data_IF_055073330039
#
_entry.id   IF_055073330039
#
_cell.length_a   1.000
_cell.length_b   1.000
_cell.length_c   1.000
_cell.angle_alpha   90.00
_cell.angle_beta   90.00
_cell.angle_gamma   90.00
#
_symmetry.space_group_name_H-M   'P 1'
#
loop_
_entity.id
_entity.type
_entity.pdbx_description
1 polymer ?
#
# COMPACT_ATOMS: atom_id res chain seq x y z
N UNK A 1 -18.27 24.74 -22.47
CA UNK A 1 -18.18 23.07 -23.02
C UNK A 1 -17.81 22.93 -21.98
N UNK A 2 -18.70 22.51 -21.58
CA UNK A 2 -17.83 21.21 -19.65
C UNK A 2 -17.42 20.20 -20.65
N UNK A 3 -15.92 19.71 -20.07
CA UNK A 3 -15.61 18.58 -20.88
C UNK A 3 -16.28 17.71 -19.84
N UNK A 4 -16.60 16.28 -20.19
CA UNK A 4 -17.07 15.29 -19.52
C UNK A 4 -15.52 14.89 -19.21
N UNK A 5 -14.85 15.11 -18.36
CA UNK A 5 -13.54 14.07 -17.74
C UNK A 5 -14.21 12.80 -17.45
N UNK A 6 -14.63 11.92 -18.27
CA UNK A 6 -14.60 10.29 -18.34
C UNK A 6 -13.92 10.36 -16.48
N UNK A 7 -14.83 9.70 -15.99
CA UNK A 7 -14.40 8.81 -14.64
C UNK A 7 -13.23 7.93 -14.82
N UNK A 8 -12.41 8.13 -14.21
CA UNK A 8 -11.20 6.71 -14.54
C UNK A 8 -10.71 5.85 -12.94
N UNK A 9 -10.52 4.82 -12.88
CA UNK A 9 -9.92 4.26 -11.92
C UNK A 9 -8.80 5.03 -11.48
N UNK A 10 -8.37 5.20 -11.01
CA UNK A 10 -7.34 6.23 -10.10
C UNK A 10 -7.39 6.69 -8.55
N UNK A 11 -6.46 7.08 -8.57
CA UNK A 11 -6.09 7.68 -7.10
C UNK A 11 -5.93 9.24 -6.53
N UNK A 12 -6.46 9.79 -5.93
CA UNK A 12 -5.51 11.28 -5.24
C UNK A 12 -5.45 11.19 -3.93
N UNK A 13 -4.44 12.11 -3.41
CA UNK A 13 -4.14 12.69 -2.39
C UNK A 13 -4.35 13.81 -2.40
N UNK A 14 -5.43 14.34 -1.11
CA UNK A 14 -6.00 15.32 -1.01
C UNK A 14 -5.89 15.95 0.72
N UNK A 15 -6.03 16.91 0.58
CA UNK A 15 -6.06 17.85 2.06
C UNK A 15 -7.61 17.77 2.80
N UNK A 16 -7.76 18.30 3.59
CA UNK A 16 -9.50 18.07 4.64
C UNK A 16 -9.98 19.02 3.54
N UNK A 17 -9.43 19.85 3.18
CA UNK A 17 -10.36 21.18 2.58
C UNK A 17 -10.95 20.94 1.15
N UNK A 18 -10.04 19.72 0.30
CA UNK A 18 -10.42 19.27 -0.83
C UNK A 18 -11.48 18.18 -0.85
N UNK A 19 -10.92 17.57 0.07
CA UNK A 19 -11.99 16.37 0.18
C UNK A 19 -13.60 16.30 -0.33
N UNK A 20 -14.31 17.28 0.84
CA UNK A 20 -15.75 17.58 0.77
C UNK A 20 -16.24 17.60 -0.76
N UNK A 21 -15.02 18.20 -1.30
CA UNK A 21 -15.46 18.94 -2.95
C UNK A 21 -15.17 17.61 -3.60
N UNK A 22 -14.19 16.66 -3.36
CA UNK A 22 -13.77 15.83 -4.23
C UNK A 22 -14.95 15.05 -4.01
N UNK A 23 -15.06 14.14 -2.79
CA UNK A 23 -16.28 13.33 -2.55
C UNK A 23 -17.40 13.54 -2.96
N UNK A 24 -17.88 14.95 -3.26
CA UNK A 24 -19.20 15.15 -4.14
C UNK A 24 -19.28 15.07 -5.52
N UNK A 25 -18.12 15.15 -6.14
CA UNK A 25 -17.87 15.30 -7.86
C UNK A 25 -17.85 14.13 -8.16
N UNK A 26 -17.46 13.08 -7.28
CA UNK A 26 -17.07 11.99 -7.90
C UNK A 26 -18.47 10.42 -7.05
N UNK A 27 -19.41 11.59 -6.30
CA UNK A 27 -20.57 10.12 -6.09
C UNK A 27 -20.84 9.34 -6.67
N UNK A 28 -20.93 8.31 -5.92
CA UNK A 28 -20.94 7.03 -6.48
C UNK A 28 -19.88 6.02 -6.97
N UNK A 29 -18.84 6.80 -7.51
CA UNK A 29 -17.80 5.88 -7.72
C UNK A 29 -16.80 6.06 -6.80
N UNK A 30 -16.74 6.44 -5.96
CA UNK A 30 -15.45 6.40 -4.68
C UNK A 30 -15.93 4.80 -3.97
N UNK A 31 -14.74 4.06 -4.31
CA UNK A 31 -13.99 2.92 -3.65
C UNK A 31 -13.63 2.74 -2.35
N UNK A 32 -13.13 3.96 -1.75
CA UNK A 32 -12.29 3.65 -0.59
C UNK A 32 -11.97 5.14 -0.44
N UNK A 33 -11.66 5.58 1.05
CA UNK A 33 -10.89 6.71 1.50
C UNK A 33 -10.27 6.56 2.77
N UNK A 34 -8.61 6.69 2.67
CA UNK A 34 -8.03 6.49 3.97
C UNK A 34 -7.49 7.45 4.51
N UNK A 35 -7.87 8.15 5.87
CA UNK A 35 -7.12 8.98 6.26
C UNK A 35 -6.24 8.95 6.99
N UNK A 36 -5.28 9.60 7.01
CA UNK A 36 -3.68 9.67 7.71
C UNK A 36 -3.69 10.97 8.48
N UNK A 37 -3.26 11.09 9.96
CA UNK A 37 -2.47 11.87 10.87
C UNK A 37 -4.34 12.06 11.53
N UNK A 38 -4.54 13.22 11.89
CA UNK A 38 -5.37 13.68 13.13
C UNK A 38 -6.69 13.27 12.58
N UNK A 39 -7.74 12.63 13.10
CA UNK A 39 -8.94 12.13 12.80
C UNK A 39 -9.81 13.51 12.49
N UNK A 40 -10.35 13.59 11.66
CA UNK A 40 -12.11 14.41 11.46
C UNK A 40 -13.18 13.88 11.36
N UNK A 41 -14.28 14.67 12.01
CA UNK A 41 -15.50 13.90 11.39
C UNK A 41 -15.70 14.67 10.08
N UNK A 42 -16.10 13.24 9.33
CA UNK A 42 -16.72 13.85 7.54
C UNK A 42 -18.32 13.66 7.25
N UNK A 43 -18.79 14.55 6.75
CA UNK A 43 -20.15 14.79 7.14
C UNK A 43 -21.02 13.45 6.26
N UNK A 44 -20.41 12.44 5.83
CA UNK A 44 -21.14 11.49 5.06
C UNK A 44 -20.31 10.39 5.19
N UNK A 45 -21.14 9.58 5.81
CA UNK A 45 -20.82 7.52 5.60
C UNK A 45 -21.04 6.97 4.76
N UNK A 46 -21.40 7.60 4.01
CA UNK A 46 -21.26 6.87 2.26
C UNK A 46 -20.93 5.98 1.84
N UNK A 47 -19.57 6.09 2.21
CA UNK A 47 -18.32 5.03 1.25
C UNK A 47 -17.13 4.58 2.25
N UNK A 48 -16.79 3.27 2.71
CA UNK A 48 -15.86 3.18 3.42
C UNK A 48 -14.39 4.15 4.15
N UNK A 49 -14.29 4.80 5.13
CA UNK A 49 -13.06 6.05 5.48
C UNK A 49 -12.57 4.99 6.33
N UNK A 50 -11.50 4.76 6.61
CA UNK A 50 -10.67 4.32 6.97
C UNK A 50 -9.54 5.48 7.33
N UNK A 51 -9.08 4.97 8.96
CA UNK A 51 -7.62 6.11 9.44
C UNK A 51 -6.83 4.82 9.83
N UNK A 52 -5.76 5.15 8.84
CA UNK A 52 -4.57 4.93 9.99
C UNK A 52 -3.76 5.74 10.71
N UNK A 53 -3.31 5.68 11.65
CA UNK A 53 -2.50 6.48 13.05
C UNK A 53 -1.87 6.64 12.33
N UNK A 54 -0.59 7.49 11.75
CA UNK A 54 0.40 7.67 11.30
C UNK A 54 0.27 9.45 10.86
N UNK A 55 1.27 10.08 11.22
CA UNK A 55 1.41 11.64 11.43
C UNK A 55 1.85 11.88 10.01
N UNK A 56 1.22 12.47 9.75
CA UNK A 56 1.50 13.39 8.52
C UNK A 56 2.64 14.49 8.20
N UNK A 57 3.63 14.94 7.45
CA UNK A 57 4.80 15.39 7.79
C UNK A 57 4.59 16.41 6.45
N UNK A 58 5.59 17.69 6.58
CA UNK A 58 5.25 18.68 5.38
C UNK A 58 4.38 20.09 6.24
N UNK A 59 4.06 19.73 7.23
CA UNK A 59 3.18 21.12 7.97
C UNK A 59 1.66 20.77 7.52
N UNK A 60 1.52 19.81 7.27
CA UNK A 60 -0.07 19.11 7.30
C UNK A 60 -0.39 18.61 8.18
N UNK A 61 -2.01 18.76 8.78
CA UNK A 61 -2.28 17.99 9.87
C UNK A 61 -3.07 16.65 9.50
N UNK A 62 -2.86 16.43 8.48
CA UNK A 62 -4.03 14.97 8.11
C UNK A 62 -3.54 14.87 6.25
N UNK A 63 -4.21 14.06 5.95
CA UNK A 63 -3.84 13.50 4.38
C UNK A 63 -5.18 12.52 4.17
N UNK A 64 -5.47 12.64 2.95
CA UNK A 64 -6.79 11.91 2.39
C UNK A 64 -5.84 11.09 1.05
N UNK A 65 -5.93 9.66 1.28
CA UNK A 65 -5.57 8.94 -0.11
C UNK A 65 -7.48 8.43 -0.48
N UNK A 66 -8.07 8.51 -1.70
CA UNK A 66 -9.24 8.64 -2.51
C UNK A 66 -9.08 7.89 -3.74
N UNK A 67 -9.62 6.63 -3.33
CA UNK A 67 -9.37 5.39 -4.38
C UNK A 67 -11.07 6.06 -5.51
N UNK A 68 -11.20 6.00 -6.67
CA UNK A 68 -11.81 6.24 -7.26
C UNK A 68 -12.09 5.11 -8.81
N UNK A 69 -13.36 4.64 -8.95
CA UNK A 69 -13.31 3.55 -10.36
C UNK A 69 -14.43 4.50 -11.74
N UNK A 70 -14.15 3.99 -12.57
CA UNK A 70 -14.82 4.39 -13.80
C UNK A 70 -16.03 4.10 -13.92
N UNK A 71 -16.50 3.10 -13.45
CA UNK A 71 -18.50 2.77 -13.15
C UNK A 71 -18.73 2.80 -11.58
N UNK A 72 -20.15 3.30 -11.77
CA UNK A 72 -20.49 3.08 -10.34
C UNK A 72 -20.02 1.93 -9.41
N UNK A 73 -19.89 2.27 -7.94
CA UNK A 73 -19.29 1.40 -7.04
C UNK A 73 -20.59 0.89 -6.29
N UNK A 74 -20.54 0.14 -5.44
CA UNK A 74 -22.05 -0.74 -4.56
C UNK A 74 -21.22 -1.39 -3.46
N UNK A 75 -21.23 -1.09 -2.55
CA UNK A 75 -21.15 -1.54 -0.77
C UNK A 75 -20.48 -3.33 -0.72
N UNK A 76 -19.62 -4.02 -0.70
CA UNK A 76 -19.87 -4.90 -0.29
C UNK A 76 -19.25 -5.31 1.15
N UNK A 77 -20.30 -6.24 2.13
CA UNK A 77 -19.49 -6.77 3.37
C UNK A 77 -19.60 -7.92 3.47
N UNK A 78 -18.72 -8.77 4.49
CA UNK A 78 -18.53 -10.19 4.55
C UNK A 78 -17.93 -9.94 5.96
N UNK A 79 -18.09 -10.25 7.25
CA UNK A 79 -17.82 -10.51 8.60
C UNK A 79 -17.34 -8.56 8.69
N UNK A 80 -15.75 -8.85 9.57
CA UNK A 80 -15.23 -7.92 10.10
C UNK A 80 -14.58 -7.00 8.18
N UNK A 81 -14.90 -7.38 7.36
CA UNK A 81 -14.45 -6.75 6.06
C UNK A 81 -15.64 -6.08 5.17
N UNK A 82 -15.18 -4.78 5.45
CA UNK A 82 -16.13 -3.59 4.26
C UNK A 82 -15.36 -3.27 2.76
N UNK A 83 -16.35 -2.82 2.10
CA UNK A 83 -15.56 -2.35 0.81
C UNK A 83 -16.58 -1.54 -0.24
N UNK A 84 -16.32 -1.49 -1.20
CA UNK A 84 -16.55 -1.60 -2.52
C UNK A 84 -16.31 -1.57 -3.70
N UNK A 85 -17.45 -2.56 -4.68
CA UNK A 85 -16.83 -3.09 -6.23
C UNK A 85 -17.72 -2.23 -7.04
N UNK A 86 -16.66 -2.30 -7.77
CA UNK A 86 -17.41 -1.76 -9.49
C UNK A 86 -16.31 -2.34 -10.72
N UNK A 87 -17.10 -2.71 -11.52
CA UNK A 87 -16.67 -3.41 -12.48
C UNK A 87 -15.69 -4.71 -12.54
N UNK A 88 -14.68 -4.83 -12.64
CA UNK A 88 -13.78 -5.62 -11.95
C UNK A 88 -12.99 -5.22 -11.29
N UNK A 89 -12.87 -4.42 -10.52
CA UNK A 89 -12.08 -3.55 -9.41
C UNK A 89 -12.80 -3.96 -8.05
N UNK A 90 -12.10 -4.54 -7.00
CA UNK A 90 -12.59 -5.03 -5.11
C UNK A 90 -11.81 -3.75 -4.42
N UNK A 91 -12.00 -2.66 -3.94
CA UNK A 91 -11.51 -2.07 -2.81
C UNK A 91 -11.82 -2.67 -1.32
N UNK A 92 -11.53 -3.11 -0.42
CA UNK A 92 -11.48 -3.66 0.66
C UNK A 92 -10.68 -3.28 1.79
N UNK A 93 -11.37 -3.18 3.10
CA UNK A 93 -10.72 -2.88 4.24
C UNK A 93 -10.89 -3.66 5.62
N UNK A 94 -10.04 -3.97 6.56
CA UNK A 94 -10.52 -4.71 7.83
C UNK A 94 -9.63 -3.73 8.71
N UNK A 95 -10.10 -3.87 10.41
CA UNK A 95 -9.47 -3.28 11.22
C UNK A 95 -9.53 -4.19 12.40
N UNK A 96 -8.91 -4.11 13.09
CA UNK A 96 -8.46 -5.76 13.88
C UNK A 96 -7.92 -5.12 15.34
N UNK A 97 -8.30 -5.13 16.72
CA UNK A 97 -7.92 -4.26 17.15
C UNK A 97 -7.32 -5.73 18.17
N UNK A 98 -6.03 -5.66 18.83
CA UNK A 98 -5.53 -6.67 19.51
C UNK A 98 -6.08 -5.79 20.78
N UNK A 99 -6.74 -7.17 21.10
CA UNK A 99 -7.11 -7.56 22.61
C UNK A 99 -6.87 -8.72 23.28
N UNK A 100 -6.58 -8.26 24.97
CA UNK A 100 -6.24 -9.52 25.59
C UNK A 100 -4.67 -10.14 25.18
N UNK A 101 -4.64 -11.30 25.24
CA UNK A 101 -3.47 -12.59 24.79
C UNK A 101 -3.55 -12.26 23.19
N UNK A 102 -4.58 -11.98 21.95
CA UNK A 102 -3.99 -11.93 21.03
C UNK A 102 -2.63 -11.24 20.64
N UNK A 103 -1.99 -11.79 19.62
CA UNK A 103 -0.76 -11.66 19.20
C UNK A 103 -0.78 -11.59 17.13
N UNK A 104 0.29 -10.12 17.23
CA UNK A 104 0.12 -9.98 15.75
C UNK A 104 -0.20 -10.96 14.58
N UNK A 105 0.36 -12.13 14.82
CA UNK A 105 0.85 -13.66 14.13
C UNK A 105 -0.60 -13.75 14.29
N UNK A 106 -1.09 -14.15 15.51
CA UNK A 106 -3.01 -14.35 15.21
C UNK A 106 -4.20 -13.47 14.54
N UNK A 107 -3.41 -12.34 14.64
CA UNK A 107 -4.32 -11.03 14.29
C UNK A 107 -4.44 -11.42 12.58
N UNK A 108 -2.80 -11.22 12.10
CA UNK A 108 -2.69 -11.16 10.80
C UNK A 108 -3.23 -12.19 10.50
N UNK A 109 -3.32 -13.69 10.45
CA UNK A 109 -3.46 -15.03 10.24
C UNK A 109 -5.53 -15.36 9.95
N UNK A 110 -5.79 -14.25 11.29
CA UNK A 110 -7.10 -13.97 11.16
C UNK A 110 -7.64 -12.78 9.69
N UNK A 111 -6.76 -11.80 9.61
CA UNK A 111 -7.12 -10.70 8.76
C UNK A 111 -7.04 -11.34 7.02
N UNK A 112 -5.99 -12.22 6.86
CA UNK A 112 -5.59 -12.23 5.64
C UNK A 112 -6.54 -14.02 5.40
N UNK A 113 -7.13 -14.53 6.09
CA UNK A 113 -7.90 -15.64 6.13
C UNK A 113 -8.96 -14.72 5.97
N UNK A 114 -9.50 -13.98 6.72
CA UNK A 114 -10.97 -13.70 6.10
C UNK A 114 -10.65 -12.55 4.65
N UNK A 115 -9.69 -12.26 4.31
CA UNK A 115 -9.33 -11.42 3.30
C UNK A 115 -9.84 -12.31 1.77
N UNK A 116 -8.83 -13.36 2.11
CA UNK A 116 -8.79 -14.60 1.16
C UNK A 116 -10.49 -15.35 1.02
N UNK A 117 -11.58 -15.36 1.86
CA UNK A 117 -12.81 -15.84 1.56
C UNK A 117 -13.64 -14.48 1.35
N UNK A 118 -13.54 -13.17 1.31
CA UNK A 118 -14.18 -12.21 1.03
C UNK A 118 -13.88 -11.66 -0.60
N UNK A 119 -12.51 -12.00 -0.51
CA UNK A 119 -12.14 -11.84 -2.66
C UNK A 119 -12.86 -12.83 -2.85
N UNK A 120 -12.92 -13.90 -2.88
CA UNK A 120 -13.47 -15.69 -3.38
C UNK A 120 -15.20 -15.26 -3.21
N UNK A 121 -15.84 -15.03 -1.84
CA UNK A 121 -17.34 -14.71 -2.09
C UNK A 121 -17.94 -13.61 -3.18
N UNK A 122 -17.11 -12.25 -3.23
CA UNK A 122 -17.46 -11.75 -4.44
C UNK A 122 -16.65 -11.72 -5.99
N UNK A 123 -16.13 -12.75 -6.16
CA UNK A 123 -15.33 -13.66 -7.76
C UNK A 123 -14.52 -12.67 -7.52
N UNK A 124 -13.35 -11.86 -7.09
CA UNK A 124 -12.60 -11.02 -6.93
C UNK A 124 -11.47 -12.18 -6.60
N UNK A 125 -10.95 -13.07 -7.32
CA UNK A 125 -9.80 -13.84 -6.99
C UNK A 125 -8.63 -13.23 -7.00
N UNK A 126 -8.03 -12.26 -7.77
CA UNK A 126 -6.63 -12.00 -7.65
C UNK A 126 -6.12 -10.82 -7.18
N UNK A 127 -5.51 -10.98 -5.50
CA UNK A 127 -5.49 -9.89 -4.92
C UNK A 127 -4.32 -9.53 -5.65
N UNK A 128 -4.27 -7.63 -5.64
CA UNK A 128 -2.96 -7.27 -6.72
C UNK A 128 -2.52 -6.41 -5.53
N UNK A 129 -2.57 -5.45 -4.64
CA UNK A 129 -2.33 -4.55 -3.61
C UNK A 129 -2.59 -4.70 -2.52
N UNK A 130 -1.95 -5.33 -1.21
CA UNK A 130 -1.75 -4.98 -0.09
C UNK A 130 -1.39 -4.05 0.76
N UNK A 131 -2.07 -3.29 1.17
CA UNK A 131 -1.22 -2.06 2.45
C UNK A 131 -1.74 -2.75 4.08
N UNK A 132 -0.59 -2.91 4.91
CA UNK A 132 -0.69 -3.28 6.14
C UNK A 132 0.11 -2.46 7.37
N UNK A 133 -0.60 -2.04 8.29
CA UNK A 133 -0.41 -1.12 9.62
C UNK A 133 -0.89 -1.49 10.66
N UNK A 134 0.43 -1.95 11.56
CA UNK A 134 -0.24 -2.21 12.91
C UNK A 134 1.56 -1.38 13.73
N UNK A 135 1.26 -1.43 15.26
CA UNK A 135 2.56 -0.67 16.06
C UNK A 135 2.99 -1.48 16.01
N UNK A 136 4.32 -0.51 17.01
CA UNK A 136 5.44 -1.25 17.25
C UNK A 136 6.11 -2.74 16.48
N UNK A 137 6.18 -1.89 14.94
CA UNK A 137 6.42 -3.15 13.68
C UNK A 137 7.90 -3.93 14.21
N UNK A 138 8.81 -3.02 14.79
CA UNK A 138 10.23 -3.19 15.50
C UNK A 138 10.27 -4.12 16.88
N UNK A 139 9.42 -4.24 17.48
CA UNK A 139 9.59 -4.49 18.89
C UNK A 139 9.53 -5.68 19.23
N UNK A 140 9.60 -6.03 20.24
CA UNK A 140 9.85 -7.59 20.35
C UNK A 140 8.12 -8.33 20.71
N UNK A 141 7.49 -9.10 20.53
CA UNK A 141 6.22 -9.72 21.03
C UNK A 141 6.83 -11.45 21.25
N UNK A 142 6.61 -11.44 22.59
CA UNK A 142 7.01 -12.90 22.83
C UNK A 142 8.33 -13.82 22.31
N UNK A 143 9.35 -12.97 22.25
CA UNK A 143 10.35 -13.52 21.62
C UNK A 143 11.04 -13.56 20.23
N UNK A 144 9.73 -12.66 19.20
CA UNK A 144 9.62 -12.37 18.05
C UNK A 144 9.47 -11.29 17.58
N UNK A 145 10.16 -10.57 17.22
CA UNK A 145 9.98 -9.13 16.24
C UNK A 145 8.46 -9.24 15.83
N UNK A 146 7.76 -8.41 16.21
CA UNK A 146 6.00 -7.86 15.59
C UNK A 146 6.16 -8.33 13.87
N UNK A 147 7.00 -7.62 13.17
CA UNK A 147 6.92 -7.91 11.84
C UNK A 147 7.32 -9.12 11.31
N UNK A 148 8.32 -9.85 11.92
CA UNK A 148 8.26 -11.64 11.71
C UNK A 148 7.25 -11.98 12.30
N UNK A 149 6.44 -11.69 13.03
CA UNK A 149 5.31 -12.12 13.80
C UNK A 149 4.25 -12.15 12.27
N UNK A 150 4.03 -10.93 12.06
CA UNK A 150 3.23 -10.55 10.87
C UNK A 150 3.05 -11.47 9.59
N UNK A 151 4.54 -11.75 9.60
CA UNK A 151 5.18 -12.72 7.84
C UNK A 151 4.90 -14.04 8.25
N UNK A 152 4.70 -14.88 9.71
CA UNK A 152 4.22 -16.12 9.97
C UNK A 152 2.91 -15.96 10.06
N UNK A 153 2.14 -15.15 10.99
CA UNK A 153 0.23 -15.20 10.37
C UNK A 153 -0.17 -15.35 8.86
N UNK A 154 1.11 -14.24 8.15
CA UNK A 154 0.56 -14.00 6.64
C UNK A 154 0.59 -15.58 6.00
N UNK A 155 1.62 -16.40 6.12
CA UNK A 155 2.15 -17.71 5.59
C UNK A 155 1.10 -18.45 5.75
N UNK A 156 0.64 -18.33 6.86
CA UNK A 156 -0.50 -19.62 7.79
C UNK A 156 -1.60 -19.33 6.98
N UNK A 157 -2.30 -17.72 6.85
CA UNK A 157 -3.39 -17.96 6.13
C UNK A 157 -3.47 -18.41 4.44
N UNK A 158 -2.16 -17.86 4.05
CA UNK A 158 -2.11 -18.39 2.79
C UNK A 158 -2.23 -19.77 2.33
N UNK A 159 -2.13 -21.05 3.43
CA UNK A 159 -1.61 -22.30 3.64
C UNK A 159 -2.72 -22.86 3.96
N UNK A 160 -3.41 -22.42 4.35
CA UNK A 160 -4.97 -22.38 5.43
C UNK A 160 -6.19 -22.33 4.16
N UNK A 161 -5.79 -21.20 3.24
CA UNK A 161 -6.42 -21.09 2.30
C UNK A 161 -6.16 -21.59 1.25
N UNK A 162 -5.00 -22.47 1.02
CA UNK A 162 -4.89 -22.78 -0.50
C UNK A 162 -4.00 -22.19 -1.21
N UNK A 163 -3.98 -20.56 -0.65
CA UNK A 163 -3.37 -19.78 -1.73
C UNK A 163 -1.93 -20.17 -2.06
N UNK A 164 -1.52 -20.15 -3.47
CA UNK A 164 -0.28 -20.51 -3.93
C UNK A 164 0.91 -19.36 -3.44
N UNK A 165 2.30 -19.25 -2.67
CA UNK A 165 2.61 -19.05 -2.53
C UNK A 165 4.32 -18.89 -3.60
N UNK A 166 4.01 -18.63 -4.57
CA UNK A 166 4.90 -18.50 -5.53
C UNK A 166 4.88 -16.73 -6.34
N UNK A 167 5.88 -16.52 -7.03
CA UNK A 167 6.05 -15.20 -7.74
C UNK A 167 4.54 -14.96 -8.76
N UNK A 168 3.92 -15.31 -9.46
CA UNK A 168 3.08 -15.98 -10.03
C UNK A 168 0.95 -15.36 -9.08
N UNK A 169 1.40 -15.55 -8.21
CA UNK A 169 0.21 -15.68 -7.35
C UNK A 169 -0.10 -14.77 -5.86
N UNK A 170 1.45 -13.96 -5.90
CA UNK A 170 0.96 -12.99 -4.61
C UNK A 170 1.16 -11.76 -4.80
N UNK A 171 0.47 -10.89 -3.97
CA UNK A 171 0.47 -9.35 -4.37
C UNK A 171 1.77 -8.57 -4.06
N UNK A 172 1.24 -7.33 -4.68
CA UNK A 172 2.68 -6.18 -4.21
C UNK A 172 1.87 -5.92 -2.80
N UNK A 173 2.73 -5.67 -1.78
CA UNK A 173 2.37 -5.30 -0.55
C UNK A 173 3.49 -4.14 0.00
N UNK A 174 3.04 -3.18 0.95
CA UNK A 174 3.59 -2.72 1.97
C UNK A 174 3.33 -2.90 3.33
N UNK A 175 4.20 -2.91 4.19
CA UNK A 175 3.72 -3.36 6.03
C UNK A 175 4.89 -2.44 6.60
N UNK A 176 4.14 -0.80 7.15
CA UNK A 176 4.83 0.13 8.05
C UNK A 176 4.24 -0.23 9.36
N UNK A 177 4.59 0.36 10.03
CA UNK A 177 4.44 0.70 11.58
C UNK A 177 3.52 2.09 11.77
N UNK A 178 2.60 1.74 12.48
CA UNK A 178 1.01 2.73 13.24
C UNK A 178 1.57 2.89 14.32
N UNK A 179 0.92 4.29 14.67
CA UNK A 179 0.86 4.39 16.61
C UNK A 179 -0.46 4.18 17.75
N UNK A 180 -1.17 3.45 16.75
CA UNK A 180 -2.10 2.70 17.41
C UNK A 180 -2.04 1.42 17.25
N UNK A 181 -3.14 1.09 18.53
CA UNK A 181 -2.68 -0.77 18.92
C UNK A 181 -3.96 -1.51 17.89
N UNK A 182 -4.18 -1.44 17.08
CA UNK A 182 -4.86 -2.31 15.65
C UNK A 182 -4.24 -2.01 14.46
N UNK A 183 -4.68 -3.57 13.90
CA UNK A 183 -3.67 -4.25 12.87
C UNK A 183 -4.90 -3.52 11.41
N UNK A 184 -4.38 -2.47 10.91
CA UNK A 184 -4.87 -2.08 9.88
C UNK A 184 -4.44 -2.54 8.40
N UNK A 185 -5.38 -3.12 7.65
CA UNK A 185 -5.48 -3.52 6.09
C UNK A 185 -6.66 -3.18 5.25
N UNK A 186 -5.97 -2.29 4.44
CA UNK A 186 -6.65 -2.22 3.07
C UNK A 186 -5.93 -2.85 1.60
N UNK A 187 -6.63 -3.21 0.80
CA UNK A 187 -6.45 -3.84 -0.59
C UNK A 187 -7.53 -3.93 -1.42
N UNK A 188 -6.33 -3.92 -3.11
CA UNK A 188 -7.21 -4.10 -4.07
C UNK A 188 -7.33 -5.78 -4.77
N UNK A 189 -8.60 -6.03 -4.97
CA UNK A 189 -8.31 -7.30 -5.68
C UNK A 189 -8.97 -6.89 -7.04
N UNK A 190 -8.92 -7.64 -7.99
CA UNK A 190 -9.79 -7.86 -9.01
C UNK A 190 -10.22 -9.23 -9.80
N UNK A 191 -11.03 -9.27 -10.58
CA UNK A 191 -11.28 -10.61 -11.33
C UNK A 191 -10.30 -10.72 -12.66
N UNK A 192 -9.36 -9.78 -13.16
CA UNK A 192 -8.80 -10.09 -13.97
C UNK A 192 -7.14 -10.35 -13.12
N UNK A 193 -6.46 -11.40 -13.52
CA UNK A 193 -4.86 -11.20 -12.68
C UNK A 193 -3.85 -10.35 -13.07
N UNK A 194 -3.31 -9.47 -12.07
CA UNK A 194 -2.30 -8.55 -12.58
C UNK A 194 -0.94 -9.73 -13.07
N UNK A 195 0.05 -8.68 -13.50
CA UNK A 195 1.17 -9.31 -14.28
C UNK A 195 2.59 -8.89 -12.84
N UNK A 196 2.44 -9.54 -11.74
CA UNK A 196 3.72 -9.64 -10.84
C UNK A 196 5.20 -9.49 -11.70
N UNK A 197 5.95 -8.20 -10.90
CA UNK A 197 7.47 -7.97 -11.63
C UNK A 197 8.13 -7.23 -10.07
N UNK A 198 9.39 -8.32 -10.40
CA UNK A 198 10.26 -8.57 -9.51
C UNK A 198 11.55 -7.26 -9.92
N UNK A 199 12.29 -6.99 -9.17
CA UNK A 199 13.61 -6.13 -9.05
C UNK A 199 14.82 -7.15 -9.11
N UNK A 200 15.54 -6.78 -10.60
CA UNK A 200 16.57 -7.30 -11.04
C UNK A 200 17.79 -6.93 -9.81
N UNK A 201 17.69 -5.83 -9.40
CA UNK A 201 18.81 -5.62 -8.09
C UNK A 201 18.39 -6.25 -6.71
N UNK A 202 16.95 -6.94 -6.33
CA UNK A 202 16.91 -7.61 -5.18
C UNK A 202 16.77 -9.13 -5.00
N UNK A 203 17.19 -9.58 -4.21
CA UNK A 203 16.16 -10.78 -4.12
C UNK A 203 14.99 -10.95 -3.99
N UNK A 204 13.93 -11.90 -4.39
CA UNK A 204 12.49 -12.33 -4.33
C UNK A 204 12.21 -12.24 -2.99
N UNK A 205 11.33 -11.34 -2.53
CA UNK A 205 10.47 -11.22 -0.78
C UNK A 205 10.84 -12.76 0.20
N UNK A 206 10.32 -13.82 -0.80
CA UNK A 206 9.95 -15.20 -0.44
C UNK A 206 11.19 -16.03 -0.69
N UNK A 207 12.20 -15.41 -0.99
CA UNK A 207 13.54 -16.35 -0.53
C UNK A 207 14.28 -15.30 0.10
N UNK A 208 14.36 -14.77 0.88
CA UNK A 208 14.81 -14.10 1.68
C UNK A 208 15.76 -15.28 2.87
N UNK A 209 16.71 -14.98 3.01
CA UNK A 209 17.17 -16.18 4.22
C UNK A 209 16.66 -16.38 5.48
N UNK A 210 16.55 -17.22 6.29
CA UNK A 210 16.38 -17.51 7.44
C UNK A 210 16.65 -17.01 8.82
N UNK A 211 17.52 -15.53 8.52
CA UNK A 211 17.75 -14.92 9.45
C UNK A 211 17.43 -13.81 9.37
N UNK A 212 16.12 -13.25 8.19
CA UNK A 212 14.95 -12.77 8.58
C UNK A 212 13.85 -12.99 8.91
N UNK A 213 13.95 -14.20 9.63
CA UNK A 213 12.51 -14.81 10.17
C UNK A 213 12.18 -16.35 9.97
N UNK A 214 11.32 -16.44 10.58
CA UNK A 214 11.20 -17.97 10.67
C UNK A 214 9.84 -18.41 9.39
N UNK A 215 9.41 -17.20 8.38
CA UNK A 215 8.76 -17.46 7.53
C UNK A 215 9.33 -15.91 6.78
N UNK A 216 9.47 -16.27 5.29
CA UNK A 216 9.78 -14.94 4.50
C UNK A 216 8.38 -14.33 3.94
N UNK A 217 8.80 -13.08 3.59
CA UNK A 217 7.78 -12.09 3.31
C UNK A 217 7.14 -13.02 2.03
N UNK A 218 5.83 -12.17 1.86
CA UNK A 218 5.15 -12.75 0.92
C UNK A 218 4.48 -12.01 0.01
N UNK A 219 5.23 -10.95 -0.96
CA UNK A 219 4.53 -10.30 -1.61
C UNK A 219 5.91 -10.07 -2.94
N UNK A 220 5.27 -8.91 -3.92
CA UNK A 220 6.22 -9.21 -5.54
C UNK A 220 6.42 -7.39 -5.07
N UNK A 221 7.96 -7.48 -6.02
CA UNK A 221 8.22 -5.88 -5.72
C UNK A 221 7.32 -4.63 -5.84
N UNK A 222 6.46 -5.23 -7.46
CA UNK A 222 5.30 -4.22 -7.93
C UNK A 222 4.68 -5.34 -8.42
N UNK A 223 3.16 -4.50 -9.03
CA UNK A 223 2.38 -5.58 -9.76
C UNK A 223 2.23 -4.83 -10.68
N UNK A 224 1.70 -4.93 -12.11
CA UNK A 224 0.97 -4.32 -13.85
C UNK A 224 -0.41 -5.06 -13.67
N UNK A 225 -1.16 -4.03 -14.03
CA UNK A 225 -2.56 -4.42 -14.08
C UNK A 225 -3.67 -3.60 -14.96
N UNK A 226 -4.20 -4.33 -15.47
CA UNK A 226 -5.30 -3.07 -16.09
C UNK A 226 -6.75 -3.15 -14.97
N UNK A 227 -6.79 -1.92 -14.75
CA UNK A 227 -8.21 -1.54 -13.91
C UNK A 227 -9.30 -0.86 -14.79
N UNK A 228 -10.80 -0.88 -14.70
CA UNK A 228 -11.39 -0.18 -14.64
C UNK A 228 -10.83 0.61 -16.50
N UNK A 229 -10.52 -0.56 -17.60
CA UNK A 229 -9.33 -0.11 -18.77
C UNK A 229 -8.55 0.48 -18.84
N UNK A 230 -7.72 1.43 -17.59
CA UNK A 230 -6.61 1.91 -17.50
C UNK A 230 -5.50 0.92 -16.99
N UNK A 231 -4.10 1.21 -17.63
CA UNK A 231 -2.60 0.81 -17.18
C UNK A 231 -2.42 1.16 -15.60
N UNK A 232 -2.10 0.38 -15.02
CA UNK A 232 -1.83 0.86 -13.38
C UNK A 232 -0.45 -0.34 -13.23
N UNK A 233 0.19 0.72 -12.61
CA UNK A 233 1.67 -0.35 -12.01
C UNK A 233 1.54 0.07 -10.36
N UNK A 234 1.65 -0.89 -9.91
CA UNK A 234 1.72 -0.54 -7.84
C UNK A 234 2.91 -1.17 -7.46
N UNK A 235 3.79 -0.26 -6.83
CA UNK A 235 5.35 -0.41 -6.74
C UNK A 235 4.85 -0.65 -4.98
N UNK A 236 5.82 -1.67 -4.49
CA UNK A 236 5.61 -2.47 -3.06
C UNK A 236 6.16 -1.50 -2.22
N UNK A 237 6.21 -1.52 -0.85
CA UNK A 237 7.55 -0.84 -0.20
C UNK A 237 8.22 -1.43 -0.56
N UNK A 238 9.53 -0.48 -0.74
CA UNK A 238 10.81 -0.25 -1.82
C UNK A 238 11.53 0.92 -0.19
N UNK A 239 12.92 -0.06 -0.16
CA UNK A 239 13.35 0.89 0.39
C UNK A 239 15.54 0.47 0.24
N UNK A 240 16.32 0.81 0.50
CA UNK A 240 17.68 0.99 0.69
C UNK A 240 17.99 -0.47 0.12
N UNK A 241 17.55 -1.39 -0.19
CA UNK A 241 17.94 -2.92 0.17
C UNK A 241 18.59 -3.26 -1.14
N UNK A 242 19.56 -3.83 -1.56
CA UNK A 242 20.33 -4.26 -3.17
C UNK A 242 20.55 -5.98 -2.64
N UNK A 243 20.10 -7.22 -3.19
CA UNK A 243 20.06 -8.32 -2.70
C UNK A 243 18.91 -8.40 -1.54
N UNK A 244 19.35 -8.92 -0.64
CA UNK A 244 18.66 -9.01 0.81
C UNK A 244 19.15 -8.19 1.69
N UNK A 245 20.23 -7.61 1.23
CA UNK A 245 20.91 -6.47 2.72
C UNK A 245 20.49 -5.40 2.07
N UNK A 246 20.86 -4.60 3.68
CA UNK A 246 20.20 -2.81 4.18
C UNK A 246 21.72 -1.95 3.18
N UNK A 247 21.45 -0.80 2.62
CA UNK A 247 22.74 -0.56 2.17
C UNK A 247 22.33 0.88 3.16
N UNK A 248 24.07 1.23 3.13
CA UNK A 248 24.36 2.90 3.97
C UNK A 248 23.37 3.24 4.96
N UNK A 249 23.60 2.34 5.73
CA UNK A 249 23.52 2.01 7.30
C UNK A 249 23.68 3.76 8.12
N UNK A 250 22.48 4.50 8.32
CA UNK A 250 22.42 5.72 9.19
C UNK A 250 22.52 6.86 8.24
N UNK A 251 22.31 6.84 7.15
CA UNK A 251 22.83 7.78 5.65
C UNK A 251 21.45 7.68 5.37
N UNK A 252 20.47 9.03 5.31
CA UNK A 252 19.27 8.97 5.05
C UNK A 252 19.33 9.47 3.60
N UNK A 253 20.53 10.18 2.98
CA UNK A 253 20.81 10.51 1.95
C UNK A 253 20.97 9.60 0.63
N UNK A 254 21.80 8.88 1.22
CA UNK A 254 21.95 7.53 0.67
C UNK A 254 21.10 6.35 0.28
N UNK A 255 20.53 6.34 1.53
CA UNK A 255 19.31 5.62 1.43
C UNK A 255 17.99 6.08 0.49
N UNK A 256 17.71 7.11 0.65
CA UNK A 256 16.89 7.69 -0.37
C UNK A 256 17.42 7.53 -1.66
N UNK A 257 18.44 7.86 -2.17
CA UNK A 257 19.41 7.36 -3.19
C UNK A 257 19.56 5.97 -4.13
N UNK A 258 19.41 5.20 -3.17
CA UNK A 258 19.49 3.69 -3.79
C UNK A 258 18.06 3.17 -3.71
N UNK A 259 16.76 3.96 -2.75
CA UNK A 259 15.35 3.71 -3.00
C UNK A 259 15.09 3.83 -4.34
N UNK A 260 15.39 5.04 -4.68
CA UNK A 260 15.42 5.69 -6.17
C UNK A 260 15.58 4.70 -7.22
N UNK A 261 16.91 4.35 -7.51
CA UNK A 261 17.90 3.23 -7.90
C UNK A 261 16.65 2.24 -8.26
N UNK A 262 16.68 1.39 -6.57
CA UNK A 262 15.26 0.40 -7.42
C UNK A 262 14.23 0.89 -7.79
N UNK A 263 13.42 1.93 -7.28
CA UNK A 263 12.60 2.23 -8.26
C UNK A 263 12.62 2.45 -9.33
N UNK A 264 13.89 3.25 -10.04
CA UNK A 264 13.76 2.73 -11.54
C UNK A 264 14.19 1.73 -12.16
N UNK A 265 15.02 0.68 -11.61
CA UNK A 265 14.88 -0.62 -12.05
C UNK A 265 13.53 -1.44 -12.19
N UNK A 266 12.61 -1.08 -11.51
CA UNK A 266 11.01 -1.69 -11.42
C UNK A 266 10.26 -1.19 -12.62
N UNK A 267 10.57 0.32 -12.82
CA UNK A 267 9.42 1.00 -13.81
C UNK A 267 10.73 0.42 -15.16
N UNK A 268 11.48 0.21 -15.39
CA UNK A 268 12.32 -0.68 -16.45
C UNK A 268 11.26 -1.68 -16.73
N UNK A 269 10.99 -2.53 -15.85
CA UNK A 269 10.67 -3.75 -16.05
C UNK A 269 8.95 -3.82 -16.98
N UNK A 270 8.37 -2.67 -16.85
CA UNK A 270 7.46 -2.18 -17.52
C UNK A 270 7.25 -2.23 -18.84
N UNK A 271 7.59 -2.55 -19.93
CA UNK A 271 7.17 -1.93 -21.53
C UNK A 271 5.86 -0.44 -21.44
N UNK A 272 5.09 -0.58 -20.38
CA UNK A 272 3.75 0.01 -21.05
C UNK A 272 3.55 1.20 -19.83
N UNK A 273 5.02 1.38 -19.05
CA UNK A 273 4.93 2.63 -18.18
C UNK A 273 5.75 3.94 -19.44
N UNK A 274 5.19 4.90 -19.49
CA UNK A 274 5.51 6.14 -20.04
C UNK A 274 5.31 7.29 -19.06
N UNK A 275 6.39 7.37 -18.18
CA UNK A 275 6.16 8.78 -17.41
C UNK A 275 6.00 9.89 -17.55
N UNK A 276 6.15 10.25 -18.72
CA UNK A 276 5.65 11.55 -19.57
C UNK A 276 3.74 11.18 -19.39
N UNK A 277 3.13 10.27 -19.99
CA UNK A 277 1.75 9.84 -20.12
C UNK A 277 1.45 9.39 -19.52
N UNK A 278 1.74 9.39 -18.16
CA UNK A 278 0.99 9.03 -17.02
C UNK A 278 1.40 9.81 -15.67
N UNK A 279 0.60 9.96 -14.27
CA UNK A 279 0.50 9.77 -13.45
C UNK A 279 0.96 9.09 -12.35
N UNK A 280 2.12 9.71 -11.31
CA UNK A 280 2.93 9.30 -10.62
C UNK A 280 2.80 9.54 -9.18
N UNK A 281 2.13 8.46 -8.13
CA UNK A 281 1.86 8.89 -7.09
C UNK A 281 2.54 8.19 -6.14
N UNK A 282 3.34 8.79 -4.94
CA UNK A 282 4.18 8.18 -3.61
C UNK A 282 3.52 8.24 -2.36
N UNK A 283 3.64 7.03 -1.83
CA UNK A 283 3.71 7.43 -0.81
C UNK A 283 4.77 7.37 0.47
N UNK A 284 5.61 7.91 1.01
CA UNK A 284 7.07 8.17 1.63
C UNK A 284 6.89 8.19 2.94
N UNK A 285 7.63 6.82 3.37
CA UNK A 285 7.70 6.91 4.68
C UNK A 285 9.28 7.52 5.22
N UNK A 286 9.07 8.05 6.09
CA UNK A 286 10.34 8.45 6.53
C UNK A 286 10.13 7.70 8.35
N UNK A 287 11.82 7.68 8.77
CA UNK A 287 11.66 6.91 9.91
C UNK A 287 11.86 8.01 11.46
N UNK A 288 12.59 9.20 10.28
CA UNK A 288 12.78 10.28 11.62
C UNK A 288 12.06 11.58 10.77
N UNK A 289 11.82 12.42 11.35
CA UNK A 289 11.08 13.49 10.81
C UNK A 289 11.90 14.71 10.22
N UNK A 290 13.04 14.75 10.82
CA UNK A 290 13.89 15.45 10.03
C UNK A 290 14.75 15.35 9.02
N UNK A 291 14.63 13.77 8.48
CA UNK A 291 15.03 13.04 7.50
C UNK A 291 13.93 14.09 6.13
N UNK A 292 12.69 14.11 6.20
CA UNK A 292 11.90 14.45 5.20
C UNK A 292 12.32 15.30 4.02
N UNK A 293 12.72 16.52 4.72
CA UNK A 293 13.44 17.60 3.56
C UNK A 293 14.50 16.94 2.53
N UNK A 294 15.49 15.91 2.86
CA UNK A 294 16.84 15.23 2.35
C UNK A 294 16.05 14.22 0.86
N UNK A 295 15.09 13.53 1.98
CA UNK A 295 14.22 12.78 0.74
C UNK A 295 13.76 13.21 -0.19
N UNK A 296 12.68 14.55 0.12
CA UNK A 296 12.21 15.42 -0.40
C UNK A 296 12.37 15.81 -1.38
N UNK A 297 13.62 16.21 -1.46
CA UNK A 297 14.11 17.04 -2.12
C UNK A 297 15.40 16.11 -3.42
N UNK A 298 15.75 14.74 -2.79
CA UNK A 298 15.63 13.82 -3.89
C UNK A 298 14.30 13.79 -4.63
N UNK A 299 13.72 12.93 -4.47
CA UNK A 299 12.67 12.85 -5.36
C UNK A 299 11.86 14.19 -5.97
N UNK A 300 11.84 15.28 -5.55
CA UNK A 300 12.05 16.15 -6.79
C UNK A 300 12.75 16.68 -7.35
N UNK A 301 14.17 16.35 -7.10
CA UNK A 301 15.42 16.48 -8.56
C UNK A 301 15.54 15.41 -8.93
N UNK A 302 14.66 13.88 -8.99
CA UNK A 302 14.53 12.93 -10.02
C UNK A 302 13.27 12.79 -10.83
N UNK A 303 12.19 12.99 -10.58
CA UNK A 303 10.80 13.14 -10.64
C UNK A 303 10.53 14.32 -11.53
N UNK A 304 11.31 15.41 -11.05
CA UNK A 304 11.15 17.16 -11.49
C UNK A 304 9.62 17.15 -10.38
N UNK A 305 8.44 17.87 -11.15
CA UNK A 305 6.78 18.03 -10.94
C UNK A 305 6.13 17.07 -11.10
N UNK A 306 6.74 15.65 -12.22
CA UNK A 306 5.62 14.65 -12.50
C UNK A 306 5.10 13.87 -11.75
N UNK A 307 5.03 14.27 -10.36
CA UNK A 307 4.50 13.08 -9.47
C UNK A 307 3.76 14.57 -7.93
N UNK A 308 2.97 13.14 -7.09
CA UNK A 308 2.33 13.78 -6.22
C UNK A 308 2.83 12.57 -5.32
N UNK A 309 2.87 13.25 -3.93
CA UNK A 309 3.53 12.62 -2.94
C UNK A 309 2.80 12.64 -0.95
N UNK A 310 2.62 12.23 -0.54
CA UNK A 310 2.39 11.91 0.62
C UNK A 310 3.69 12.03 1.61
N UNK A 311 4.05 12.11 2.81
CA UNK A 311 4.80 12.36 3.38
C UNK A 311 4.40 11.64 4.95
N UNK A 312 5.15 10.92 5.19
CA UNK A 312 3.72 10.38 6.70
C UNK A 312 5.48 9.98 7.35
N UNK A 313 5.11 10.02 8.84
CA UNK A 313 6.33 9.62 9.94
C UNK A 313 5.96 8.01 10.05
N UNK A 314 6.85 7.08 9.98
CA UNK A 314 6.65 5.60 10.45
C UNK A 314 7.81 4.79 10.53
N UNK A 315 8.21 3.96 11.19
CA UNK A 315 8.75 2.74 11.10
C UNK A 315 8.80 1.89 9.95
N UNK A 316 9.46 1.69 9.62
CA UNK A 316 9.68 0.62 8.37
C UNK A 316 9.93 -0.56 8.72
N UNK A 317 10.17 -1.69 8.28
CA UNK A 317 10.13 -2.85 8.69
C UNK A 317 11.50 -3.80 8.63
N UNK A 318 12.52 -2.99 8.78
CA UNK A 318 13.27 -3.28 9.71
C UNK A 318 14.31 -2.14 10.11
N UNK A 319 14.89 -2.38 11.58
CA UNK A 319 15.17 -0.77 11.98
C UNK A 319 16.21 0.08 11.42
N UNK A 320 16.85 -0.79 10.71
CA UNK A 320 18.49 -0.20 10.20
C UNK A 320 17.65 0.89 8.67
N UNK A 321 16.32 0.38 8.39
CA UNK A 321 16.03 1.50 7.05
C UNK A 321 15.47 2.77 7.50
N UNK A 322 16.02 3.82 6.90
CA UNK A 322 15.16 4.92 7.76
C UNK A 322 14.41 5.76 6.89
N UNK A 323 13.88 5.04 5.64
CA UNK A 323 12.77 5.25 5.17
C UNK A 323 12.53 4.05 4.04
N UNK A 324 11.00 4.15 3.36
CA UNK A 324 10.48 3.25 2.40
C UNK A 324 9.44 4.27 1.61
N UNK A 325 9.70 3.88 0.30
CA UNK A 325 8.44 4.74 -0.65
C UNK A 325 7.60 3.30 -1.29
N UNK A 326 6.60 3.41 -1.44
CA UNK A 326 5.25 2.88 -2.26
C UNK A 326 4.61 3.75 -3.07
N UNK A 327 4.73 3.90 -4.35
CA UNK A 327 4.10 3.93 -5.77
C UNK A 327 2.68 3.24 -6.57
N UNK A 328 2.03 4.59 -6.51
CA UNK A 328 0.85 3.97 -8.56
C UNK A 328 1.54 4.83 -9.32
N UNK A 329 1.24 3.77 -10.24
CA UNK A 329 1.58 4.77 -11.65
C UNK A 329 0.16 4.63 -12.08
N UNK A 330 -0.57 5.30 -12.67
CA UNK A 330 -1.63 5.44 -14.05
C UNK A 330 -1.49 6.28 -15.27
N UNK A 331 -1.37 4.93 -15.92
CA UNK A 331 -1.15 5.58 -17.50
C UNK A 331 -2.26 6.65 -18.01
N UNK A 332 -1.93 7.84 -18.52
CA UNK A 332 -3.09 9.17 -19.25
C UNK A 332 -4.21 8.49 -20.09
N UNK A 333 -5.11 8.94 -20.07
CA UNK A 333 -6.21 8.73 -20.59
C UNK A 333 -6.23 9.61 -21.95
N UNK A 334 -5.92 9.05 -23.29
CA UNK A 334 -5.88 10.19 -24.21
C UNK A 334 -7.51 10.83 -24.53
#
# INVERSE_FOLDING_TARGET
MQSTSGQHFGLAYLDADELGAYLAGHAGHILGVIGFGSKIELPSRSVPLLWVDIPVLGGRDNSFEVWTSDAPASPCVLGDIEGMQSGDVLFGSITLPQRGDATLEQLTQQAYTGIFKYIEHFGYRNLLRVWNYFPYINDDENGLERYRGFNVGRHAAFVECGRNIGEEHVPAASALGSNSGELVIYFIASKQSGMPVENPRQTSAFHYPKLFGPRSPIFVRAMSATLGGQHCFFISGTASIVGYETLHLGDTEKQTSETLNNIHALLQQDPHLDPAQGRMLFKVYVRHEEDMPVTRAKLEAEFGTQFEAVYLHSNICRSDLLLEIEGAYFKGVD
#
